data_IF_277609744924
#
_entry.id   IF_277609744924
#
_cell.length_a   1.000
_cell.length_b   1.000
_cell.length_c   1.000
_cell.angle_alpha   90.00
_cell.angle_beta   90.00
_cell.angle_gamma   90.00
#
_symmetry.space_group_name_H-M   'P 1'
#
loop_
_entity.id
_entity.type
_entity.pdbx_description
1 polymer ?
#
# COMPACT_ATOMS: atom_id res chain seq x y z
N UNK A 1 -6.98 -15.37 -59.69
CA UNK A 1 -5.66 -14.74 -59.29
C UNK A 1 -6.09 -14.83 -57.17
N UNK A 2 -6.42 -15.99 -56.92
CA UNK A 2 -6.87 -15.14 -55.19
C UNK A 2 -5.75 -14.93 -54.52
N UNK A 3 -5.48 -14.16 -53.77
CA UNK A 3 -4.20 -14.04 -52.91
C UNK A 3 -4.61 -14.65 -51.72
N UNK A 4 -3.59 -14.81 -51.43
CA UNK A 4 -3.60 -15.76 -49.44
C UNK A 4 -3.74 -15.87 -48.62
N UNK A 5 -5.18 -15.18 -47.89
CA UNK A 5 -5.80 -14.88 -46.55
C UNK A 5 -4.93 -14.90 -45.49
N UNK A 6 -4.37 -14.11 -45.11
CA UNK A 6 -4.06 -14.27 -43.95
C UNK A 6 -4.74 -14.56 -42.69
N UNK A 7 -5.28 -15.08 -42.51
CA UNK A 7 -6.14 -15.63 -41.36
C UNK A 7 -4.82 -16.27 -39.86
N UNK A 8 -4.69 -15.49 -39.54
CA UNK A 8 -2.81 -15.55 -38.44
C UNK A 8 -4.15 -15.12 -36.59
N UNK A 9 -5.54 -16.20 -36.66
CA UNK A 9 -5.75 -16.81 -35.66
C UNK A 9 -4.57 -16.84 -34.57
N UNK A 10 -4.51 -15.55 -33.51
CA UNK A 10 -3.91 -15.77 -32.18
C UNK A 10 -4.25 -17.04 -31.76
N UNK A 11 -3.94 -18.06 -31.53
CA UNK A 11 -4.01 -19.15 -30.86
C UNK A 11 -3.26 -18.97 -28.99
N UNK A 12 -4.34 -18.43 -28.41
CA UNK A 12 -4.01 -18.03 -27.38
C UNK A 12 -4.27 -19.83 -26.71
N UNK A 13 -2.85 -19.72 -26.77
CA UNK A 13 -2.45 -21.09 -25.76
C UNK A 13 -3.52 -21.14 -24.46
N UNK A 14 -3.56 -21.72 -24.28
CA UNK A 14 -4.64 -22.01 -22.79
C UNK A 14 -3.23 -23.05 -21.93
N UNK A 15 -2.76 -22.00 -20.82
CA UNK A 15 -1.95 -22.51 -20.13
C UNK A 15 -2.68 -23.19 -19.25
N UNK A 16 -2.01 -25.20 -19.19
CA UNK A 16 -2.65 -26.05 -18.83
C UNK A 16 -2.53 -25.75 -16.79
N UNK A 17 -3.22 -26.72 -16.79
CA UNK A 17 -3.56 -26.82 -14.84
C UNK A 17 -2.58 -26.51 -14.17
N UNK A 18 -1.40 -27.88 -14.43
CA UNK A 18 -0.49 -27.76 -13.94
C UNK A 18 0.72 -26.09 -13.76
N UNK A 19 0.73 -25.91 -14.97
CA UNK A 19 1.67 -24.49 -15.35
C UNK A 19 0.63 -22.97 -14.83
N UNK A 20 -0.47 -23.63 -14.65
CA UNK A 20 -1.63 -22.63 -13.65
C UNK A 20 -0.26 -22.38 -12.04
N UNK A 21 -0.76 -23.91 -11.62
CA UNK A 21 -0.45 -23.93 -10.09
C UNK A 21 0.63 -23.44 -9.87
N UNK A 22 1.79 -23.40 -10.86
CA UNK A 22 3.41 -22.80 -10.47
C UNK A 22 3.25 -21.37 -10.29
N UNK A 23 2.35 -20.73 -11.12
CA UNK A 23 2.45 -19.38 -11.77
C UNK A 23 1.99 -18.99 -10.25
N UNK A 24 0.40 -19.27 -10.20
CA UNK A 24 0.14 -19.08 -8.93
C UNK A 24 1.19 -18.99 -7.49
N UNK A 25 1.93 -20.14 -7.28
CA UNK A 25 2.17 -20.49 -6.13
C UNK A 25 3.41 -19.42 -6.22
N UNK A 26 4.31 -19.03 -7.23
CA UNK A 26 5.30 -17.78 -7.40
C UNK A 26 4.64 -16.34 -7.22
N UNK A 27 3.25 -16.20 -7.64
CA UNK A 27 2.46 -14.60 -7.25
C UNK A 27 2.70 -14.98 -5.68
N UNK A 28 2.08 -15.54 -5.13
CA UNK A 28 1.73 -16.35 -3.41
C UNK A 28 3.12 -15.70 -2.66
N UNK A 29 3.69 -16.47 -3.14
CA UNK A 29 4.75 -15.97 -2.38
C UNK A 29 5.39 -14.24 -2.64
N UNK A 30 5.33 -13.91 -3.89
CA UNK A 30 5.58 -12.57 -3.95
C UNK A 30 4.90 -11.92 -3.52
N UNK A 31 3.42 -11.89 -3.10
CA UNK A 31 2.70 -10.82 -2.28
C UNK A 31 2.36 -11.20 -1.51
N UNK A 32 3.43 -11.93 -0.22
CA UNK A 32 3.66 -11.83 1.59
C UNK A 32 4.45 -10.43 1.56
N UNK A 33 5.05 -10.23 0.02
CA UNK A 33 5.98 -8.90 0.64
C UNK A 33 4.37 -7.55 0.84
N UNK A 34 3.66 -7.88 0.29
CA UNK A 34 2.33 -7.27 0.30
C UNK A 34 1.64 -7.52 1.40
N UNK A 35 1.99 -8.41 2.19
CA UNK A 35 0.97 -8.78 3.56
C UNK A 35 2.06 -8.12 4.41
N UNK A 36 3.18 -8.70 4.38
CA UNK A 36 4.01 -7.87 5.66
C UNK A 36 4.11 -5.88 5.36
N UNK A 37 3.94 -5.93 4.36
CA UNK A 37 3.52 -4.30 4.23
C UNK A 37 2.30 -4.23 5.46
N UNK A 38 0.72 -4.66 4.92
CA UNK A 38 -0.17 -4.33 5.90
C UNK A 38 -0.04 -4.70 7.13
N UNK A 39 0.96 -5.71 7.44
CA UNK A 39 1.17 -5.93 8.67
C UNK A 39 1.83 -5.21 9.68
N UNK A 40 3.02 -4.39 9.26
CA UNK A 40 3.83 -3.51 10.38
C UNK A 40 3.09 -2.40 9.91
N UNK A 41 2.34 -1.71 8.48
CA UNK A 41 1.81 -0.62 8.69
C UNK A 41 1.26 -0.25 10.11
N UNK A 42 -0.42 -1.44 10.51
CA UNK A 42 -0.87 -1.37 11.19
C UNK A 42 -0.53 -2.23 12.95
N UNK A 43 0.45 -2.50 12.86
CA UNK A 43 0.41 -3.27 14.05
C UNK A 43 1.17 -2.15 15.22
N UNK A 44 1.75 -0.91 14.74
CA UNK A 44 1.92 0.24 15.69
C UNK A 44 0.55 0.57 16.55
N UNK A 45 -0.43 0.53 15.95
CA UNK A 45 -1.91 1.24 16.34
C UNK A 45 -2.06 0.61 17.20
N UNK A 46 -2.18 -0.48 17.63
CA UNK A 46 -2.51 -1.45 18.62
C UNK A 46 -1.07 -1.25 19.68
N UNK A 47 -0.08 -1.23 19.23
CA UNK A 47 1.08 -1.35 20.53
C UNK A 47 1.18 0.22 20.74
N UNK A 48 1.25 1.19 20.42
CA UNK A 48 0.82 2.51 19.94
C UNK A 48 1.21 2.77 22.08
N UNK A 49 -0.14 2.67 22.56
CA UNK A 49 -0.70 2.95 23.81
C UNK A 49 0.52 2.45 25.23
N UNK A 50 1.27 1.27 24.34
CA UNK A 50 1.96 0.82 25.85
C UNK A 50 3.20 1.17 25.33
N UNK A 51 4.10 1.29 24.14
CA UNK A 51 5.24 1.86 23.98
C UNK A 51 5.25 3.50 24.51
N UNK A 52 4.73 3.75 24.36
CA UNK A 52 4.07 5.66 24.83
C UNK A 52 4.52 5.43 26.61
N UNK A 53 4.01 4.32 26.79
CA UNK A 53 3.69 4.82 28.88
C UNK A 53 5.08 3.81 28.89
N UNK A 54 5.87 3.06 28.23
CA UNK A 54 6.89 2.29 28.41
C UNK A 54 8.45 3.32 28.29
N UNK A 55 8.33 4.15 27.25
CA UNK A 55 9.19 5.35 26.93
C UNK A 55 9.44 6.51 27.57
N UNK A 56 8.14 6.37 28.19
CA UNK A 56 7.66 7.98 28.91
C UNK A 56 7.67 9.40 27.79
N UNK A 57 7.01 8.76 26.98
CA UNK A 57 6.58 10.40 26.03
C UNK A 57 5.41 10.76 26.10
N UNK A 58 5.85 12.06 26.60
CA UNK A 58 4.94 13.26 26.81
C UNK A 58 4.68 14.40 25.82
N UNK A 59 5.60 14.57 24.35
CA UNK A 59 5.53 15.51 23.63
C UNK A 59 4.89 14.86 22.92
N UNK A 60 3.64 15.45 22.20
CA UNK A 60 3.32 15.55 21.06
C UNK A 60 3.91 15.05 19.74
N UNK A 61 5.23 15.99 19.91
CA UNK A 61 5.74 16.08 18.54
C UNK A 61 6.78 14.48 18.54
N UNK A 62 7.28 14.02 20.02
CA UNK A 62 7.91 12.51 20.34
C UNK A 62 6.85 11.93 19.67
N UNK A 63 5.74 12.00 20.29
CA UNK A 63 4.52 11.01 19.65
C UNK A 63 4.46 10.66 18.28
N UNK A 64 4.02 11.75 17.81
CA UNK A 64 3.93 12.34 16.14
C UNK A 64 5.48 11.58 15.25
N UNK A 65 6.23 11.66 15.76
CA UNK A 65 7.62 10.94 15.52
C UNK A 65 7.35 9.42 15.46
N UNK A 66 7.37 9.14 16.67
CA UNK A 66 7.78 7.54 17.02
C UNK A 66 6.48 6.98 15.89
N UNK A 67 5.35 7.15 15.93
CA UNK A 67 3.96 6.89 14.85
C UNK A 67 4.75 6.78 13.22
N UNK A 68 5.28 8.18 13.24
CA UNK A 68 5.35 8.37 11.46
C UNK A 68 6.95 7.84 11.15
N UNK A 69 8.27 7.81 11.67
CA UNK A 69 9.21 7.99 11.69
C UNK A 69 9.38 6.54 10.65
N UNK A 70 8.75 5.49 10.69
CA UNK A 70 8.73 4.16 9.66
C UNK A 70 8.98 4.74 8.25
N UNK A 71 7.12 5.41 8.12
CA UNK A 71 7.42 6.34 6.51
C UNK A 71 8.44 7.01 6.44
N UNK A 72 9.53 7.77 6.84
CA UNK A 72 10.90 7.68 6.07
C UNK A 72 11.70 6.96 5.52
N UNK A 73 11.72 5.81 6.67
CA UNK A 73 12.09 4.57 5.54
C UNK A 73 11.17 4.10 4.67
N UNK A 74 10.36 3.94 4.60
CA UNK A 74 8.80 3.94 2.94
C UNK A 74 9.83 4.75 2.17
N UNK A 75 10.11 5.67 2.29
CA UNK A 75 10.38 6.99 1.22
C UNK A 75 11.51 6.51 0.56
N UNK A 76 12.60 6.65 1.69
CA UNK A 76 14.12 5.96 1.20
C UNK A 76 13.90 4.79 0.29
N UNK A 77 13.12 3.75 0.84
CA UNK A 77 13.23 1.82 0.67
C UNK A 77 12.28 2.52 -0.92
N UNK A 78 11.43 2.97 -1.10
CA UNK A 78 10.74 3.56 -1.95
C UNK A 78 11.42 4.22 -3.59
N UNK A 79 12.34 4.88 -3.50
CA UNK A 79 13.62 5.52 -3.60
C UNK A 79 14.50 4.71 -4.79
N UNK A 80 14.93 3.80 -4.02
CA UNK A 80 16.06 2.52 -3.71
C UNK A 80 15.39 1.36 -4.96
N UNK A 81 14.43 1.16 -4.92
CA UNK A 81 13.62 0.23 -5.26
C UNK A 81 13.98 -0.29 -6.36
N UNK A 82 13.50 1.03 -7.35
CA UNK A 82 13.98 0.82 -8.90
C UNK A 82 15.16 0.37 -9.16
N UNK A 83 16.32 1.47 -8.73
CA UNK A 83 17.50 1.12 -8.83
C UNK A 83 18.47 0.00 -8.36
N UNK A 84 17.78 -0.47 -7.38
CA UNK A 84 18.36 -1.78 -6.90
C UNK A 84 17.72 -3.28 -7.24
N UNK A 85 16.53 -2.89 -8.14
CA UNK A 85 15.84 -4.25 -8.61
C UNK A 85 16.52 -4.16 -10.08
N UNK A 86 16.92 -3.32 -10.26
CA UNK A 86 17.03 -3.11 -11.86
C UNK A 86 19.08 -3.78 -11.74
N UNK A 87 19.80 -3.49 -10.72
CA UNK A 87 20.96 -3.66 -10.86
C UNK A 87 21.52 -5.19 -9.74
N UNK A 88 19.96 -5.81 -9.17
CA UNK A 88 20.39 -6.86 -8.41
C UNK A 88 19.35 -7.89 -8.35
N UNK A 89 18.15 -7.75 -9.22
CA UNK A 89 17.15 -8.27 -9.89
C UNK A 89 16.15 -8.62 -8.77
N UNK A 90 14.98 -9.05 -9.32
CA UNK A 90 13.59 -8.81 -8.31
C UNK A 90 13.72 -9.93 -6.82
N UNK A 91 13.97 -11.05 -7.60
CA UNK A 91 14.47 -12.13 -6.23
C UNK A 91 15.40 -11.77 -5.07
N UNK A 92 16.45 -11.38 -5.29
CA UNK A 92 17.32 -11.22 -4.30
C UNK A 92 16.47 -9.29 -3.86
N UNK A 93 16.04 -8.99 -3.55
CA UNK A 93 15.43 -7.61 -3.72
C UNK A 93 14.40 -7.74 -2.53
N UNK A 94 13.60 -8.89 -2.90
CA UNK A 94 12.48 -9.17 -2.20
C UNK A 94 13.12 -10.17 -1.04
N UNK A 95 13.83 -11.08 -1.35
CA UNK A 95 14.67 -11.42 -0.21
C UNK A 95 15.05 -10.85 1.11
N UNK A 96 15.70 -9.27 0.42
CA UNK A 96 16.55 -8.50 1.35
C UNK A 96 15.35 -7.70 1.82
N UNK A 97 14.34 -7.45 1.29
CA UNK A 97 12.99 -7.04 2.26
C UNK A 97 12.66 -7.65 3.15
N UNK A 98 12.50 -9.06 2.95
CA UNK A 98 11.94 -10.28 4.23
C UNK A 98 12.81 -10.21 5.24
N UNK A 99 14.07 -10.33 5.51
CA UNK A 99 14.92 -10.41 5.90
C UNK A 99 15.06 -8.83 6.70
N UNK A 100 15.23 -8.31 6.07
CA UNK A 100 14.87 -6.60 7.09
C UNK A 100 13.53 -6.59 8.02
N UNK A 101 12.62 -7.49 7.55
CA UNK A 101 11.46 -6.94 7.70
C UNK A 101 11.43 -8.05 9.07
N UNK A 102 12.12 -9.03 9.39
CA UNK A 102 12.24 -10.42 9.96
C UNK A 102 13.06 -9.71 11.38
N UNK A 103 14.33 -9.16 10.97
CA UNK A 103 15.08 -8.51 11.56
C UNK A 103 14.67 -7.11 12.50
N UNK A 104 14.27 -6.09 11.55
CA UNK A 104 13.60 -5.01 12.01
C UNK A 104 12.55 -5.19 13.13
N UNK A 105 11.59 -6.09 12.95
CA UNK A 105 10.56 -6.65 13.64
C UNK A 105 10.81 -7.12 15.15
N UNK A 106 11.56 -7.51 15.11
CA UNK A 106 12.39 -8.93 16.57
C UNK A 106 13.14 -7.30 17.07
N UNK A 107 13.76 -6.45 16.35
CA UNK A 107 15.06 -5.55 17.20
C UNK A 107 13.44 -4.61 17.58
N UNK A 108 12.90 -4.06 16.52
CA UNK A 108 11.74 -2.77 17.39
C UNK A 108 11.58 -3.09 18.77
N UNK A 109 11.18 -4.58 18.53
CA UNK A 109 10.41 -5.45 19.06
C UNK A 109 10.92 -5.74 20.94
N UNK A 110 12.18 -5.37 20.55
CA UNK A 110 13.43 -5.41 21.64
C UNK A 110 14.13 -4.67 22.04
N UNK A 111 13.54 -3.14 21.59
CA UNK A 111 14.06 -2.22 21.79
C UNK A 111 14.50 -1.78 23.01
N UNK A 112 15.86 -1.52 23.67
CA UNK A 112 16.42 -1.05 24.69
C UNK A 112 16.38 0.12 25.04
N UNK A 113 16.44 1.33 23.68
CA UNK A 113 15.92 3.04 23.84
C UNK A 113 15.16 2.90 23.26
N UNK A 114 14.83 4.46 23.08
CA UNK A 114 13.56 5.20 22.34
C UNK A 114 14.97 5.15 20.91
N UNK A 115 15.79 5.89 20.71
CA UNK A 115 16.15 5.84 19.61
C UNK A 115 16.27 4.55 19.11
N UNK A 116 16.90 3.25 19.76
CA UNK A 116 16.98 2.26 19.07
C UNK A 116 15.55 1.86 18.09
N UNK A 117 14.14 2.28 19.23
CA UNK A 117 13.36 1.45 18.70
C UNK A 117 13.36 2.11 16.75
N UNK A 118 13.38 3.69 16.96
CA UNK A 118 13.11 4.60 15.88
C UNK A 118 14.20 4.05 14.59
N UNK A 119 15.33 3.97 15.36
CA UNK A 119 16.16 3.40 14.11
C UNK A 119 15.46 2.05 13.89
N UNK A 120 15.07 0.86 14.24
CA UNK A 120 14.52 -0.09 14.20
C UNK A 120 12.89 0.33 13.04
N UNK A 121 12.61 1.03 13.60
CA UNK A 121 11.16 1.49 13.27
C UNK A 121 11.49 1.91 10.99
N UNK A 122 12.86 2.59 11.17
CA UNK A 122 12.88 3.07 9.92
C UNK A 122 13.57 2.59 9.10
N UNK A 123 14.13 1.42 9.81
CA UNK A 123 14.89 0.47 8.69
C UNK A 123 13.52 -0.84 8.28
N UNK A 124 12.52 -0.95 9.41
CA UNK A 124 11.30 -1.96 9.26
C UNK A 124 10.27 -1.21 7.97
N UNK A 125 10.26 0.27 7.53
CA UNK A 125 10.25 1.17 6.92
C UNK A 125 10.81 0.91 5.52
N UNK A 126 11.68 0.79 5.78
CA UNK A 126 12.93 0.82 4.41
C UNK A 126 12.17 -0.99 3.52
N UNK A 127 12.40 -1.88 4.50
CA UNK A 127 11.61 -3.12 3.41
C UNK A 127 10.20 -2.92 3.20
N UNK A 128 9.39 -1.87 4.01
CA UNK A 128 7.98 -1.62 3.20
C UNK A 128 8.13 -1.15 2.11
N UNK A 129 9.23 0.40 1.72
CA UNK A 129 8.99 0.50 0.87
C UNK A 129 9.87 0.08 -0.71
N UNK A 130 10.80 -0.98 -0.26
CA UNK A 130 10.96 -2.39 -1.27
C UNK A 130 9.94 -3.21 -1.43
N UNK A 131 9.22 -3.88 -0.73
CA UNK A 131 8.32 -4.70 -1.23
C UNK A 131 7.30 -4.05 -2.00
N UNK A 132 6.92 -2.79 -1.51
CA UNK A 132 5.55 -2.23 -2.08
C UNK A 132 5.71 -2.21 -3.17
N UNK A 133 7.25 -1.50 -4.00
CA UNK A 133 7.37 -1.46 -5.92
C UNK A 133 7.45 -3.14 -5.94
N UNK A 134 8.24 -3.66 -5.15
CA UNK A 134 8.89 -4.73 -6.02
C UNK A 134 8.09 -6.23 -6.12
N UNK A 135 7.48 -6.43 -5.45
CA UNK A 135 6.24 -7.25 -5.35
C UNK A 135 4.83 -6.85 -6.36
N UNK A 136 4.96 -6.51 -6.21
CA UNK A 136 3.86 -6.17 -7.80
C UNK A 136 4.37 -5.82 -9.26
N UNK A 137 6.05 -5.28 -9.15
CA UNK A 137 6.41 -5.47 -9.98
C UNK A 137 6.96 -6.68 -10.56
N UNK A 138 7.60 -7.52 -10.21
CA UNK A 138 7.93 -8.71 -9.63
C UNK A 138 6.47 -10.10 -10.19
N UNK A 139 5.23 -9.53 -10.01
CA UNK A 139 4.27 -10.74 -9.75
C UNK A 139 3.63 -10.16 -11.66
N UNK A 140 3.85 -8.93 -11.95
CA UNK A 140 3.67 -8.57 -13.14
C UNK A 140 4.26 -8.40 -14.20
N UNK A 141 5.87 -9.08 -14.41
CA UNK A 141 6.82 -9.76 -14.86
C UNK A 141 6.70 -10.94 -15.24
N UNK A 142 5.90 -11.95 -14.45
CA UNK A 142 6.12 -13.28 -14.28
C UNK A 142 4.74 -13.73 -15.03
N UNK A 143 3.80 -12.36 -14.93
CA UNK A 143 2.07 -12.73 -15.69
C UNK A 143 2.00 -12.93 -17.02
N UNK A 144 1.56 -14.22 -17.68
CA UNK A 144 0.85 -13.42 -18.36
C UNK A 144 0.44 -12.68 -19.22
N UNK A 145 0.14 -11.87 -20.34
CA UNK A 145 -0.87 -10.77 -20.40
C UNK A 145 -2.56 -11.04 -19.92
N UNK A 146 -2.91 -12.39 -20.08
CA UNK A 146 -4.46 -12.15 -19.79
C UNK A 146 -4.26 -12.69 -18.27
N UNK A 147 -3.70 -12.54 -17.30
CA UNK A 147 -3.65 -12.86 -15.82
C UNK A 147 -2.92 -12.24 -14.97
N UNK A 148 -2.41 -10.89 -15.72
CA UNK A 148 -1.31 -9.95 -15.01
C UNK A 148 -2.64 -9.63 -14.09
N UNK A 149 -3.56 -8.64 -14.51
CA UNK A 149 -4.71 -7.82 -13.95
C UNK A 149 -4.41 -8.82 -12.21
N UNK A 150 -5.01 -9.99 -12.70
CA UNK A 150 -5.88 -10.62 -11.42
C UNK A 150 -4.38 -11.11 -10.55
N UNK A 151 -3.34 -11.29 -11.08
CA UNK A 151 -1.85 -11.83 -10.30
C UNK A 151 -1.93 -10.33 -9.48
N UNK A 152 -1.72 -9.56 -10.44
CA UNK A 152 -1.44 -8.06 -9.43
C UNK A 152 -2.03 -7.63 -8.33
N UNK A 153 -3.44 -8.15 -8.42
CA UNK A 153 -4.53 -7.59 -7.57
C UNK A 153 -4.21 -8.51 -6.28
N UNK A 154 -3.37 -9.75 -6.45
CA UNK A 154 -3.22 -10.78 -5.17
C UNK A 154 -2.22 -9.37 -4.62
N UNK A 155 -1.22 -8.61 -4.49
CA UNK A 155 -1.07 -7.81 -4.41
C UNK A 155 -1.45 -7.12 -2.91
N UNK A 156 -2.31 -6.47 -3.09
CA UNK A 156 -3.50 -5.36 -2.45
C UNK A 156 -3.98 -6.29 -1.70
N UNK A 157 -4.99 -7.10 -2.13
CA UNK A 157 -5.50 -8.43 -1.24
C UNK A 157 -4.35 -8.77 0.05
N UNK A 158 -3.28 -9.32 -0.42
CA UNK A 158 -2.13 -9.63 0.70
C UNK A 158 -2.12 -8.25 1.91
N UNK A 159 -2.17 -7.00 1.06
CA UNK A 159 -2.11 -6.09 2.24
C UNK A 159 -3.38 -6.20 3.21
N UNK A 160 -4.47 -6.33 2.56
CA UNK A 160 -5.63 -5.78 3.52
C UNK A 160 -5.71 -7.18 4.63
N UNK A 161 -4.99 -8.57 3.80
CA UNK A 161 -4.92 -9.98 4.85
C UNK A 161 -4.17 -9.26 5.86
N UNK A 162 -3.06 -8.76 5.69
CA UNK A 162 -1.84 -8.38 6.85
C UNK A 162 -2.46 -7.41 7.42
N UNK A 163 -2.95 -6.24 7.28
CA UNK A 163 -3.71 -5.75 8.21
C UNK A 163 -4.60 -5.79 9.03
N UNK A 164 -5.33 -6.89 8.69
CA UNK A 164 -6.36 -8.17 9.76
C UNK A 164 -5.75 -8.65 10.46
N UNK A 165 -4.71 -9.56 10.23
CA UNK A 165 -3.83 -10.37 10.82
C UNK A 165 -3.05 -9.37 11.60
N UNK A 166 -2.68 -8.59 11.35
CA UNK A 166 -1.83 -7.65 12.56
C UNK A 166 -3.12 -7.02 13.68
N UNK A 167 -4.20 -6.70 13.30
CA UNK A 167 -4.95 -6.52 13.98
C UNK A 167 -5.51 -7.44 15.07
N UNK A 168 -5.49 -8.50 14.66
CA UNK A 168 -6.18 -10.43 15.35
C UNK A 168 -5.14 -10.05 16.56
N UNK A 169 -3.91 -10.08 16.05
CA UNK A 169 -2.40 -11.01 16.71
C UNK A 169 -2.40 -9.48 17.97
N UNK A 170 -2.75 -8.21 17.53
CA UNK A 170 -2.62 -7.13 18.43
C UNK A 170 -3.91 -7.55 19.70
N UNK A 171 -4.40 -7.87 19.11
CA UNK A 171 -6.01 -7.97 20.39
C UNK A 171 -5.91 -9.70 21.01
N UNK A 172 -4.85 -10.44 20.19
CA UNK A 172 -4.78 -11.81 21.05
C UNK A 172 -3.56 -11.25 22.05
N UNK A 173 -2.69 -10.75 21.73
CA UNK A 173 -1.52 -10.29 22.72
C UNK A 173 -2.05 -9.36 23.57
N UNK A 174 -2.73 -8.72 23.40
CA UNK A 174 -3.53 -7.48 24.57
C UNK A 174 -3.84 -7.83 25.66
N UNK A 175 -3.62 -7.95 26.98
CA UNK A 175 -4.49 -8.65 28.09
C UNK A 175 -5.42 -7.81 28.66
N UNK A 176 -6.83 -7.64 28.98
CA UNK A 176 -7.89 -7.25 29.78
C UNK A 176 -6.80 -6.19 30.47
N UNK A 177 -6.96 -5.01 30.60
CA UNK A 177 -6.88 -4.13 31.81
C UNK A 177 -8.01 -3.40 32.39
N UNK A 178 -7.86 -3.13 34.07
CA UNK A 178 -9.31 -2.35 34.89
C UNK A 178 -9.07 -0.97 34.22
N UNK A 179 -10.28 -0.25 34.26
CA UNK A 179 -10.44 1.41 33.93
C UNK A 179 -9.64 2.16 35.06
N UNK A 180 -9.19 3.29 34.55
CA UNK A 180 -8.51 4.02 35.63
C UNK A 180 -7.35 3.96 36.27
N UNK A 181 -6.67 2.62 36.21
CA UNK A 181 -5.58 2.30 36.19
C UNK A 181 -4.65 3.53 36.96
N UNK A 182 -3.59 3.51 38.34
CA UNK A 182 -2.63 4.53 38.46
C UNK A 182 -1.39 4.35 37.49
N UNK A 183 -0.50 4.98 36.66
CA UNK A 183 0.55 5.69 36.20
C UNK A 183 1.34 4.51 36.53
N UNK A 184 2.47 4.49 37.62
CA UNK A 184 2.71 3.28 38.56
C UNK A 184 2.93 2.25 38.37
N UNK A 185 1.16 1.46 38.74
CA UNK A 185 0.90 0.31 38.14
C UNK A 185 0.70 -0.05 36.48
N UNK A 186 0.02 1.28 35.64
CA UNK A 186 0.40 0.93 34.19
C UNK A 186 1.72 0.68 34.10
N UNK A 187 2.61 0.82 34.53
CA UNK A 187 4.04 0.20 34.29
C UNK A 187 4.18 -0.89 34.39
N UNK A 188 3.93 -1.90 35.57
CA UNK A 188 4.05 -3.00 35.84
C UNK A 188 3.26 -4.09 34.73
N UNK A 189 2.26 -3.33 34.34
CA UNK A 189 1.08 -4.38 33.52
C UNK A 189 1.89 -5.07 32.43
N UNK A 190 1.77 -6.27 32.09
CA UNK A 190 2.27 -7.09 30.73
C UNK A 190 1.86 -6.06 29.60
N UNK A 191 1.32 -5.83 29.55
CA UNK A 191 0.70 -5.01 28.07
C UNK A 191 2.16 -4.11 27.72
N UNK A 192 2.38 -3.14 28.86
CA UNK A 192 3.64 -2.50 28.65
C UNK A 192 4.77 -2.92 28.60
N UNK A 193 5.06 -3.50 29.74
CA UNK A 193 6.50 -4.53 29.30
C UNK A 193 6.72 -5.49 28.53
N UNK A 194 5.80 -6.29 28.54
CA UNK A 194 5.86 -7.17 27.15
C UNK A 194 4.93 -7.22 25.86
N UNK A 195 3.92 -6.76 25.99
CA UNK A 195 2.47 -6.83 24.99
C UNK A 195 3.12 -6.21 23.79
N UNK A 196 3.15 -5.00 23.58
CA UNK A 196 3.48 -4.15 22.33
C UNK A 196 4.86 -4.63 21.64
N UNK A 197 5.75 -5.36 22.71
CA UNK A 197 7.18 -6.14 22.19
C UNK A 197 6.87 -7.29 21.21
N UNK A 198 5.64 -8.29 21.86
CA UNK A 198 5.20 -8.90 20.90
C UNK A 198 4.39 -9.52 19.64
N UNK A 199 3.82 -7.57 20.21
CA UNK A 199 3.00 -7.15 18.62
C UNK A 199 4.20 -6.85 17.86
N UNK A 200 5.26 -6.30 18.02
CA UNK A 200 6.05 -6.23 17.00
C UNK A 200 7.16 -7.40 16.69
N UNK A 201 7.15 -7.89 17.47
CA UNK A 201 8.37 -9.23 17.25
C UNK A 201 7.14 -10.83 16.48
N UNK A 202 5.88 -10.56 16.49
CA UNK A 202 4.76 -11.29 15.77
C UNK A 202 4.80 -11.08 13.97
N UNK A 203 5.52 -10.05 13.69
CA UNK A 203 5.92 -9.71 12.03
C UNK A 203 7.03 -10.88 11.59
N UNK A 204 7.28 -11.27 12.64
CA UNK A 204 8.79 -12.44 12.34
C UNK A 204 8.63 -13.11 11.79
N UNK A 205 7.21 -14.25 11.95
CA UNK A 205 6.77 -15.26 11.90
C UNK A 205 6.59 -15.07 10.15
N UNK A 206 5.39 -14.23 9.78
CA UNK A 206 5.45 -14.44 8.33
C UNK A 206 6.49 -13.87 7.38
N UNK A 207 7.02 -12.81 8.00
CA UNK A 207 8.40 -12.32 7.85
C UNK A 207 9.49 -13.82 7.07
N UNK A 208 9.76 -14.31 8.31
CA UNK A 208 10.39 -15.78 8.03
C UNK A 208 9.92 -16.48 7.28
N UNK A 209 8.29 -16.93 7.05
CA UNK A 209 7.98 -17.68 5.81
C UNK A 209 8.26 -17.34 4.51
N UNK A 210 8.44 -15.76 4.06
CA UNK A 210 8.62 -14.91 2.89
C UNK A 210 10.24 -15.08 2.91
N UNK A 211 11.02 -14.77 3.85
CA UNK A 211 12.44 -15.50 3.19
C UNK A 211 12.60 -16.52 3.02
N UNK A 212 12.29 -17.90 3.92
CA UNK A 212 12.21 -19.12 3.09
C UNK A 212 11.71 -19.20 1.84
N UNK A 213 10.58 -18.92 2.15
CA UNK A 213 9.86 -18.88 0.30
C UNK A 213 10.25 -18.12 -0.39
N UNK A 214 11.07 -17.14 -0.40
CA UNK A 214 11.57 -16.26 -1.91
C UNK A 214 13.07 -17.13 -2.51
N UNK A 215 13.51 -17.97 -1.26
CA UNK A 215 14.20 -19.24 -2.02
C UNK A 215 14.09 -20.02 -2.92
N UNK A 216 12.91 -20.12 -3.08
CA UNK A 216 12.15 -21.37 -4.37
C UNK A 216 11.49 -20.56 -5.34
N UNK A 217 11.11 -19.15 -5.16
CA UNK A 217 10.83 -18.42 -6.74
C UNK A 217 12.17 -18.10 -7.38
N UNK A 218 11.77 -18.50 -8.52
CA UNK A 218 12.90 -17.94 -10.02
C UNK A 218 13.01 -16.22 -9.87
N UNK A 219 13.98 -16.44 -10.48
CA UNK A 219 14.19 -14.68 -10.86
C UNK A 219 13.38 -14.39 -11.89
N UNK A 220 12.89 -12.57 -12.12
CA UNK A 220 11.97 -12.38 -13.29
C UNK A 220 12.42 -12.53 -14.47
N UNK A 221 11.76 -12.93 -15.23
CA UNK A 221 12.18 -13.33 -16.91
C UNK A 221 12.62 -12.43 -17.72
N UNK A 222 12.23 -11.23 -17.88
CA UNK A 222 12.23 -9.77 -17.75
C UNK A 222 13.80 -9.18 -17.72
N UNK A 223 13.88 -9.34 -16.52
CA UNK A 223 15.35 -8.93 -15.64
C UNK A 223 16.39 -9.70 -16.10
N UNK A 224 16.74 -11.24 -16.58
CA UNK A 224 17.01 -11.73 -16.98
C UNK A 224 17.24 -11.73 -18.30
N UNK A 225 16.64 -11.20 -19.24
CA UNK A 225 17.00 -11.01 -20.29
C UNK A 225 17.30 -9.68 -20.79
N UNK A 226 17.36 -8.39 -19.37
CA UNK A 226 17.91 -7.56 -19.64
C UNK A 226 19.60 -7.73 -19.43
N UNK A 227 19.79 -8.56 -18.69
CA UNK A 227 21.42 -8.74 -18.27
C UNK A 227 21.67 -10.03 -19.29
N UNK A 228 20.85 -10.73 -20.21
CA UNK A 228 21.85 -11.29 -21.56
C UNK A 228 21.88 -13.01 -20.98
N UNK A 229 20.74 -13.60 -20.11
CA UNK A 229 20.74 -14.85 -19.69
C UNK A 229 19.58 -15.78 -19.61
N UNK A 230 19.31 -15.30 -21.06
CA UNK A 230 17.89 -15.94 -21.81
C UNK A 230 17.73 -17.11 -21.76
N UNK A 231 18.25 -17.86 -21.66
CA UNK A 231 18.23 -19.31 -21.26
C UNK A 231 17.93 -19.89 -20.05
N UNK A 232 18.57 -19.10 -18.72
CA UNK A 232 17.60 -19.10 -17.33
C UNK A 232 16.29 -18.39 -17.66
N UNK A 233 15.84 -17.71 -18.21
CA UNK A 233 14.77 -16.85 -18.59
C UNK A 233 13.38 -18.18 -19.67
N UNK A 234 13.89 -18.44 -20.51
CA UNK A 234 14.02 -19.64 -21.09
C UNK A 234 13.06 -20.77 -20.51
N UNK A 235 13.51 -21.37 -19.68
CA UNK A 235 13.96 -22.35 -18.81
C UNK A 235 12.56 -21.71 -17.78
N UNK A 236 12.58 -20.49 -17.34
CA UNK A 236 11.44 -20.22 -16.46
C UNK A 236 10.16 -19.99 -16.88
N UNK A 237 9.97 -19.25 -18.50
CA UNK A 237 9.31 -19.34 -18.83
C UNK A 237 8.18 -20.43 -19.52
N UNK A 238 9.58 -21.26 -19.70
CA UNK A 238 8.67 -23.08 -20.23
C UNK A 238 7.91 -23.65 -19.17
N UNK A 239 8.63 -23.31 -18.09
CA UNK A 239 7.93 -23.87 -16.48
C UNK A 239 6.13 -22.98 -16.63
N UNK A 240 6.38 -21.53 -17.02
CA UNK A 240 4.98 -20.87 -16.62
C UNK A 240 3.70 -21.39 -18.13
N UNK A 241 4.47 -21.78 -19.43
CA UNK A 241 3.56 -21.81 -20.16
C UNK A 241 3.66 -22.68 -21.08
N UNK A 242 5.17 -23.57 -21.13
CA UNK A 242 5.74 -24.41 -21.97
C UNK A 242 6.23 -23.61 -22.79
N UNK A 243 7.37 -24.78 -24.08
CA UNK A 243 7.92 -23.96 -25.20
C UNK A 243 7.75 -22.73 -25.93
N UNK A 244 6.34 -22.85 -26.67
CA UNK A 244 5.47 -21.92 -27.34
C UNK A 244 5.38 -20.71 -26.92
N UNK A 245 5.08 -20.73 -25.47
CA UNK A 245 4.54 -19.30 -24.80
C UNK A 245 5.72 -19.06 -24.82
N UNK A 246 7.25 -19.56 -23.99
CA UNK A 246 8.67 -19.00 -23.73
C UNK A 246 9.18 -18.41 -24.73
N UNK A 247 8.96 -19.11 -26.04
CA UNK A 247 9.82 -17.93 -27.58
C UNK A 247 9.08 -17.16 -27.88
N UNK A 248 7.39 -17.07 -27.40
CA UNK A 248 6.66 -15.51 -27.98
C UNK A 248 7.16 -14.69 -26.82
N UNK A 249 7.37 -14.79 -25.47
CA UNK A 249 7.40 -13.85 -24.77
C UNK A 249 8.79 -13.50 -24.77
N UNK A 250 9.72 -14.09 -24.90
CA UNK A 250 11.67 -13.57 -25.11
C UNK A 250 10.90 -12.69 -26.77
N UNK A 251 10.42 -13.20 -27.47
CA UNK A 251 10.55 -12.32 -28.66
C UNK A 251 9.89 -10.89 -28.26
N UNK A 252 9.32 -10.71 -27.67
CA UNK A 252 8.14 -9.85 -27.07
C UNK A 252 8.93 -9.24 -26.01
N UNK A 253 9.74 -9.33 -25.53
CA UNK A 253 10.99 -8.44 -24.35
C UNK A 253 11.56 -8.45 -25.10
N UNK A 254 12.77 -8.98 -26.14
CA UNK A 254 13.59 -8.53 -26.76
C UNK A 254 12.67 -7.31 -27.74
N UNK A 255 11.59 -7.59 -28.78
CA UNK A 255 11.34 -6.34 -29.52
C UNK A 255 11.01 -4.62 -28.28
N UNK A 256 10.57 -5.02 -27.27
CA UNK A 256 10.19 -3.85 -26.06
C UNK A 256 11.83 -3.38 -25.96
N UNK A 257 12.41 -4.36 -25.83
CA UNK A 257 13.95 -3.43 -25.37
C UNK A 257 14.71 -2.65 -26.29
N UNK A 258 14.83 -3.07 -27.52
CA UNK A 258 14.66 -2.93 -29.40
C UNK A 258 14.25 -1.00 -29.14
N UNK A 259 13.15 -1.20 -28.98
CA UNK A 259 12.24 -0.13 -28.89
C UNK A 259 12.74 1.01 -27.98
N UNK A 260 12.98 0.57 -26.71
CA UNK A 260 13.30 1.72 -25.17
C UNK A 260 14.67 1.86 -25.84
N UNK A 261 15.43 1.19 -26.36
CA UNK A 261 16.79 1.74 -26.68
C UNK A 261 17.23 3.15 -27.77
N UNK A 262 15.47 2.89 -28.39
CA UNK A 262 15.74 3.90 -29.33
C UNK A 262 15.11 5.25 -28.72
N UNK A 263 14.76 5.12 -27.53
CA UNK A 263 14.10 6.45 -27.09
C UNK A 263 15.22 7.11 -25.82
N UNK A 264 15.68 7.95 -26.25
CA UNK A 264 16.58 8.75 -25.26
C UNK A 264 15.64 8.70 -23.93
N UNK A 265 16.64 8.44 -22.72
CA UNK A 265 15.59 8.37 -21.43
C UNK A 265 15.40 9.87 -21.05
N UNK A 266 14.37 10.20 -20.65
CA UNK A 266 13.51 11.03 -20.52
C UNK A 266 14.78 11.97 -19.29
N UNK A 267 14.93 13.09 -19.13
CA UNK A 267 15.66 13.69 -18.30
C UNK A 267 14.51 14.28 -17.09
N UNK A 268 14.64 13.62 -15.69
CA UNK A 268 14.11 14.47 -14.65
C UNK A 268 13.61 16.00 -15.26
N UNK A 269 14.58 16.73 -15.63
CA UNK A 269 13.93 18.50 -16.19
C UNK A 269 12.39 18.45 -17.46
N UNK A 270 12.22 17.08 -17.92
CA UNK A 270 11.32 17.40 -18.76
C UNK A 270 9.97 16.90 -17.82
N UNK A 271 9.54 16.56 -17.04
CA UNK A 271 8.68 16.39 -15.74
C UNK A 271 8.24 17.96 -15.61
N UNK A 272 8.87 18.77 -15.95
CA UNK A 272 9.42 20.30 -15.21
C UNK A 272 8.16 21.26 -16.52
N UNK A 273 8.47 20.55 -17.59
CA UNK A 273 7.61 21.08 -18.92
C UNK A 273 6.61 21.37 -18.39
N UNK A 274 6.16 22.49 -19.39
CA UNK A 274 4.81 23.14 -19.32
C UNK A 274 3.78 21.94 -19.67
N UNK A 275 4.38 21.50 -20.96
CA UNK A 275 3.07 19.99 -21.14
C UNK A 275 3.06 19.06 -20.22
N UNK A 276 4.24 18.86 -18.96
CA UNK A 276 3.80 17.69 -18.33
C UNK A 276 3.94 18.41 -16.65
N UNK A 277 3.90 19.47 -16.58
CA UNK A 277 3.81 19.91 -15.26
C UNK A 277 2.52 19.92 -14.75
N UNK A 278 1.39 20.37 -15.56
CA UNK A 278 0.15 19.84 -14.95
C UNK A 278 -0.43 19.02 -14.48
N UNK A 279 -0.03 17.62 -15.45
CA UNK A 279 -0.50 16.02 -15.25
C UNK A 279 0.17 15.58 -14.05
N UNK A 280 1.56 16.01 -13.60
CA UNK A 280 2.71 15.83 -12.82
C UNK A 280 1.86 16.22 -11.13
N UNK A 281 1.72 17.61 -11.06
CA UNK A 281 1.01 17.72 -10.13
C UNK A 281 -0.64 17.38 -10.18
N UNK A 282 -1.51 16.76 -10.86
CA UNK A 282 -2.72 15.97 -10.59
C UNK A 282 -1.99 14.75 -9.74
N UNK A 283 -0.91 13.97 -10.09
CA UNK A 283 -0.29 12.57 -10.19
C UNK A 283 0.02 13.01 -8.21
N UNK A 284 0.48 13.94 -8.12
CA UNK A 284 0.68 14.47 -6.69
C UNK A 284 0.14 14.77 -5.80
N UNK A 285 -1.43 15.31 -6.43
CA UNK A 285 -2.15 15.84 -5.76
C UNK A 285 -3.24 14.72 -5.43
N UNK A 286 -3.32 13.67 -6.21
CA UNK A 286 -4.01 12.55 -5.81
C UNK A 286 -3.54 11.60 -5.17
N UNK A 287 -1.98 11.28 -5.09
CA UNK A 287 -1.09 10.70 -4.30
C UNK A 287 -1.31 11.44 -3.02
N UNK A 288 -1.54 12.76 -2.76
CA UNK A 288 -1.46 13.37 -1.30
C UNK A 288 -2.91 13.01 -0.74
N UNK A 289 -4.23 13.79 -1.78
CA UNK A 289 -5.61 13.66 -1.39
C UNK A 289 -5.83 12.15 -0.67
N UNK A 290 -5.14 10.51 -1.35
CA UNK A 290 -5.48 9.31 -0.68
C UNK A 290 -4.90 9.24 0.48
N UNK A 291 -3.72 10.02 0.94
CA UNK A 291 -3.27 9.48 2.48
C UNK A 291 -4.11 10.55 3.47
N UNK A 292 -4.47 12.08 2.77
CA UNK A 292 -4.75 13.17 3.98
C UNK A 292 -6.66 12.46 4.08
N UNK A 293 -7.28 11.48 3.35
CA UNK A 293 -8.67 11.23 3.69
C UNK A 293 -8.77 11.28 5.21
N UNK A 294 -7.71 10.94 6.10
CA UNK A 294 -8.02 10.91 7.51
C UNK A 294 -7.69 9.42 7.72
N UNK A 295 -8.14 8.25 6.82
CA UNK A 295 -8.39 6.63 6.81
C UNK A 295 -7.16 6.73 8.01
N UNK A 296 -5.83 6.74 7.25
CA UNK A 296 -4.89 5.95 7.84
C UNK A 296 -4.93 6.31 9.46
N UNK A 297 -5.47 7.38 9.65
CA UNK A 297 -5.81 7.50 11.27
C UNK A 297 -6.70 6.90 11.62
N UNK A 298 -7.58 6.20 11.44
CA UNK A 298 -8.49 5.16 11.83
C UNK A 298 -7.96 3.70 11.84
N UNK A 299 -6.86 3.92 11.24
CA UNK A 299 -5.75 2.62 11.80
C UNK A 299 -4.58 2.75 12.56
N UNK A 300 -3.73 3.78 12.50
CA UNK A 300 -2.78 4.04 13.16
C UNK A 300 -2.99 4.25 14.83
N UNK A 301 -4.52 5.38 14.62
CA UNK A 301 -4.39 6.08 15.67
C UNK A 301 -6.04 5.56 16.26
N UNK A 302 -6.61 4.00 15.79
CA UNK A 302 -7.82 3.81 16.30
C UNK A 302 -8.22 3.72 17.45
N UNK A 303 -7.28 3.33 18.65
CA UNK A 303 -7.09 3.23 20.12
C UNK A 303 -7.72 4.19 20.93
N UNK A 304 -7.12 5.65 19.84
CA UNK A 304 -7.01 6.81 20.40
C UNK A 304 -8.64 7.32 20.07
N UNK A 305 -9.21 7.52 19.18
CA UNK A 305 -10.63 7.94 18.42
C UNK A 305 -11.54 6.62 18.73
N UNK A 306 -11.31 5.15 18.88
CA UNK A 306 -12.32 4.47 19.66
C UNK A 306 -12.67 4.75 21.58
N UNK A 307 -11.36 5.43 21.90
CA UNK A 307 -11.08 6.03 23.29
C UNK A 307 -11.79 7.05 23.82
N UNK A 308 -11.72 8.24 22.66
CA UNK A 308 -12.59 9.51 22.55
C UNK A 308 -13.87 9.22 22.49
N UNK A 309 -14.39 8.05 21.90
CA UNK A 309 -15.63 7.83 21.37
C UNK A 309 -16.23 7.11 23.36
N UNK A 310 -15.83 6.89 23.85
CA UNK A 310 -16.05 6.50 24.99
C UNK A 310 -15.93 4.56 25.06
N UNK A 311 -15.48 3.81 24.51
CA UNK A 311 -15.33 2.50 24.59
C UNK A 311 -14.03 2.51 25.42
N UNK A 312 -14.59 1.07 26.11
CA UNK A 312 -13.85 0.50 26.90
C UNK A 312 -12.26 -0.11 26.41
N UNK A 313 -10.88 -0.18 27.26
CA UNK A 313 -10.16 -0.97 26.83
C UNK A 313 -10.43 -2.11 25.75
N UNK A 314 -11.02 -3.23 26.83
CA UNK A 314 -11.33 -4.76 26.12
C UNK A 314 -11.81 -4.04 24.24
N UNK A 315 -12.82 -3.48 24.28
CA UNK A 315 -13.93 -3.25 23.12
C UNK A 315 -13.10 -2.63 22.02
N UNK A 316 -12.32 -1.74 22.52
CA UNK A 316 -11.32 -1.12 21.69
C UNK A 316 -10.39 -1.82 20.96
N UNK A 317 -9.89 -2.62 20.64
CA UNK A 317 -9.14 -3.93 20.18
C UNK A 317 -10.22 -4.76 19.32
N UNK A 318 -11.59 -5.18 19.96
CA UNK A 318 -12.29 -5.92 18.90
C UNK A 318 -12.83 -5.08 18.16
N UNK A 319 -13.13 -3.41 18.05
CA UNK A 319 -13.43 -2.37 16.97
C UNK A 319 -12.44 -2.09 15.95
N UNK A 320 -11.12 -2.59 16.13
CA UNK A 320 -10.33 -2.42 15.56
C UNK A 320 -10.21 -3.53 14.51
N UNK A 321 -10.32 -4.92 14.87
CA UNK A 321 -10.49 -6.33 14.28
C UNK A 321 -11.95 -5.80 13.25
N UNK A 322 -13.01 -5.69 13.86
CA UNK A 322 -14.01 -5.26 12.90
C UNK A 322 -13.61 -4.02 11.98
N UNK A 323 -12.61 -3.34 12.08
CA UNK A 323 -12.15 -2.61 11.32
C UNK A 323 -11.84 -3.20 9.66
N UNK A 324 -10.94 -3.67 10.22
CA UNK A 324 -9.68 -5.06 9.44
C UNK A 324 -10.79 -5.50 8.37
N UNK A 325 -12.03 -6.26 9.35
CA UNK A 325 -12.33 -6.81 8.41
C UNK A 325 -13.75 -6.06 7.43
N UNK A 326 -14.47 -5.30 7.48
CA UNK A 326 -14.75 -4.48 6.84
C UNK A 326 -13.81 -3.77 5.60
N UNK A 327 -12.50 -3.17 6.25
CA UNK A 327 -11.47 -2.95 5.12
C UNK A 327 -11.29 -4.19 3.62
N UNK A 328 -11.79 -5.46 4.22
CA UNK A 328 -10.82 -6.77 4.01
C UNK A 328 -12.11 -7.04 3.06
N UNK A 329 -13.68 -6.95 3.43
CA UNK A 329 -14.62 -7.52 2.44
C UNK A 329 -14.49 -6.24 1.78
N UNK A 330 -14.95 -4.66 1.68
CA UNK A 330 -14.93 -4.40 0.50
C UNK A 330 -13.66 -3.76 -0.20
N UNK A 331 -12.51 -3.95 0.39
CA UNK A 331 -11.41 -4.66 -0.59
C UNK A 331 -12.08 -5.63 -1.89
N UNK A 332 -12.40 -6.72 -1.75
CA UNK A 332 -12.55 -7.87 -2.24
C UNK A 332 -13.92 -7.31 -3.23
N UNK A 333 -14.93 -6.62 -2.70
CA UNK A 333 -15.80 -5.93 -3.63
C UNK A 333 -15.48 -4.81 -4.39
N UNK A 334 -14.19 -4.04 -4.51
CA UNK A 334 -13.72 -3.16 -4.94
C UNK A 334 -12.88 -3.75 -6.19
N UNK A 335 -12.22 -4.76 -5.89
CA UNK A 335 -11.66 -5.72 -6.87
C UNK A 335 -12.26 -6.18 -7.93
N UNK A 336 -13.68 -6.67 -7.85
CA UNK A 336 -14.42 -6.74 -8.92
C UNK A 336 -15.78 -5.65 -9.44
N UNK A 337 -15.71 -4.45 -8.85
CA UNK A 337 -16.07 -3.43 -9.05
C UNK A 337 -15.45 -2.43 -10.02
N UNK A 338 -13.61 -2.62 -10.13
CA UNK A 338 -13.24 -1.11 -10.71
C UNK A 338 -13.17 -1.20 -11.84
N UNK A 339 -13.16 -2.01 -12.70
CA UNK A 339 -13.43 -2.62 -14.31
C UNK A 339 -14.67 -2.28 -14.95
N UNK A 340 -15.77 -2.18 -14.05
CA UNK A 340 -17.10 -1.79 -14.48
C UNK A 340 -17.57 -1.00 -13.89
N UNK A 341 -17.48 -0.26 -13.09
CA UNK A 341 -18.08 1.16 -12.91
C UNK A 341 -16.93 2.21 -13.20
N UNK A 342 -15.64 2.35 -13.33
CA UNK A 342 -14.50 3.62 -14.18
C UNK A 342 -13.45 4.10 -12.77
N UNK A 343 -12.51 4.43 -12.98
CA UNK A 343 -11.70 5.04 -11.85
C UNK A 343 -12.31 6.26 -11.78
N UNK A 344 -12.73 7.28 -12.21
CA UNK A 344 -13.31 8.65 -11.79
C UNK A 344 -14.45 8.59 -11.05
N UNK A 345 -15.29 7.87 -11.55
CA UNK A 345 -16.33 7.77 -10.91
C UNK A 345 -16.34 7.14 -9.43
N UNK A 346 -15.33 6.19 -9.26
CA UNK A 346 -15.54 5.30 -7.74
C UNK A 346 -14.77 6.69 -6.99
N UNK A 347 -13.46 7.43 -7.14
CA UNK A 347 -12.94 8.19 -6.82
C UNK A 347 -13.97 9.33 -6.33
N UNK A 348 -14.82 9.89 -7.33
CA UNK A 348 -15.75 10.91 -6.67
C UNK A 348 -16.13 10.27 -5.50
N UNK A 349 -17.23 9.13 -6.17
CA UNK A 349 -18.02 8.46 -4.99
C UNK A 349 -17.78 8.52 -3.62
N UNK A 350 -15.85 8.18 -3.73
CA UNK A 350 -15.29 8.10 -2.41
C UNK A 350 -14.87 9.23 -1.60
N UNK A 351 -14.89 10.14 -2.30
CA UNK A 351 -14.28 11.51 -1.74
C UNK A 351 -15.79 11.99 -1.20
N UNK A 352 -17.10 11.49 -1.90
CA UNK A 352 -18.29 12.24 -0.79
C UNK A 352 -18.35 11.08 -0.05
N UNK A 353 -18.58 9.93 0.10
CA UNK A 353 -18.44 9.02 1.10
C UNK A 353 -17.94 9.01 1.87
N UNK A 354 -16.50 8.88 2.04
CA UNK A 354 -15.47 9.50 3.04
C UNK A 354 -15.96 10.78 3.74
N UNK A 355 -16.23 12.01 2.87
CA UNK A 355 -16.60 13.41 3.60
C UNK A 355 -17.51 13.23 4.06
N UNK A 356 -18.67 13.08 3.83
CA UNK A 356 -19.88 12.80 4.32
C UNK A 356 -19.63 11.95 6.23
N UNK A 357 -19.24 11.37 6.13
CA UNK A 357 -18.60 9.95 7.18
C UNK A 357 -18.04 10.59 8.06
N UNK A 358 -16.82 11.32 7.76
CA UNK A 358 -16.13 12.21 8.58
C UNK A 358 -17.34 13.47 9.38
N UNK A 359 -17.37 14.52 8.39
CA UNK A 359 -18.51 15.30 8.72
C UNK A 359 -19.60 14.67 9.82
N UNK A 360 -20.15 14.03 9.36
CA UNK A 360 -21.21 13.39 10.42
C UNK A 360 -20.30 12.65 11.67
N UNK A 361 -19.36 11.92 11.49
CA UNK A 361 -18.44 12.00 12.60
C UNK A 361 -17.89 13.07 13.40
N UNK A 362 -17.93 14.15 12.85
CA UNK A 362 -17.28 15.38 13.83
C UNK A 362 -18.58 16.18 14.75
N UNK A 363 -19.42 16.14 13.91
CA UNK A 363 -21.04 16.49 14.33
C UNK A 363 -20.99 15.71 15.47
N UNK A 364 -21.39 14.10 15.05
CA UNK A 364 -21.38 13.07 16.45
C UNK A 364 -20.69 13.53 17.53
N UNK A 365 -19.43 13.62 17.56
CA UNK A 365 -18.45 13.87 18.79
C UNK A 365 -18.92 15.19 18.93
N UNK A 366 -19.12 16.00 18.51
CA UNK A 366 -19.85 17.68 19.19
C UNK A 366 -21.07 17.51 19.72
N UNK A 367 -22.16 16.74 19.22
CA UNK A 367 -23.36 16.56 19.76
C UNK A 367 -23.14 15.31 20.82
N UNK A 368 -21.98 14.62 21.50
CA UNK A 368 -22.13 13.72 22.03
C UNK A 368 -22.71 12.61 21.67
N UNK A 369 -22.88 12.01 20.66
CA UNK A 369 -23.94 10.78 20.23
C UNK A 369 -23.31 9.78 20.60
N UNK A 370 -23.77 8.42 20.72
CA UNK A 370 -23.86 7.14 21.21
C UNK A 370 -22.21 6.78 20.63
N UNK A 371 -21.77 5.78 21.70
CA UNK A 371 -20.14 5.50 21.09
C UNK A 371 -20.64 4.55 20.01
N UNK A 372 -21.61 3.59 19.23
CA UNK A 372 -21.84 2.97 18.51
C UNK A 372 -22.55 3.63 17.18
N UNK A 373 -22.88 4.47 17.11
CA UNK A 373 -22.84 6.14 15.81
C UNK A 373 -21.72 6.15 15.07
N UNK A 374 -20.81 6.39 16.25
CA UNK A 374 -19.43 7.26 16.13
C UNK A 374 -18.71 5.96 15.73
N UNK A 375 -18.67 4.50 15.91
CA UNK A 375 -18.26 3.36 15.18
C UNK A 375 -18.75 3.00 14.04
N UNK A 376 -20.21 3.09 13.65
CA UNK A 376 -20.93 3.09 12.16
C UNK A 376 -20.53 3.94 11.24
N UNK A 377 -20.01 5.42 11.67
CA UNK A 377 -19.76 6.29 10.84
C UNK A 377 -18.08 5.94 10.36
N UNK A 378 -17.06 5.46 11.21
CA UNK A 378 -16.13 5.30 10.90
C UNK A 378 -15.77 3.88 10.47
N UNK A 379 -16.80 2.80 10.56
CA UNK A 379 -16.38 2.11 9.79
C UNK A 379 -17.00 2.09 8.23
N UNK A 380 -18.20 3.16 8.30
CA UNK A 380 -18.56 3.66 6.63
C UNK A 380 -17.46 4.54 6.05
N UNK A 381 -16.73 5.29 6.93
CA UNK A 381 -15.66 6.01 5.68
C UNK A 381 -14.53 5.20 5.63
N UNK A 382 -13.96 3.96 6.46
CA UNK A 382 -13.28 2.81 5.92
C UNK A 382 -14.00 1.92 4.91
N UNK A 383 -15.16 1.87 4.62
CA UNK A 383 -16.02 0.96 3.61
C UNK A 383 -15.82 1.87 2.27
N UNK A 384 -16.50 2.93 2.80
CA UNK A 384 -16.39 3.84 0.99
C UNK A 384 -14.83 4.34 0.49
N UNK A 385 -13.52 4.01 1.65
CA UNK A 385 -12.23 4.18 1.30
C UNK A 385 -11.88 2.74 0.63
N UNK A 386 -11.56 1.80 1.51
CA UNK A 386 -11.77 0.81 0.72
C UNK A 386 -11.94 -0.07 -0.18
N UNK A 387 -13.71 0.28 -0.58
CA UNK A 387 -14.28 0.17 -2.02
C UNK A 387 -13.85 0.86 -3.60
N UNK A 388 -12.87 2.04 -2.99
CA UNK A 388 -12.87 3.00 -3.88
C UNK A 388 -11.41 3.86 -4.34
N UNK A 389 -10.83 4.69 -3.31
CA UNK A 389 -9.88 5.53 -3.11
C UNK A 389 -8.37 4.30 -3.17
N UNK A 390 -8.71 3.61 -2.32
CA UNK A 390 -7.68 2.50 -1.85
C UNK A 390 -7.21 1.94 -3.12
N UNK A 391 -7.94 1.20 -3.68
CA UNK A 391 -7.57 0.47 -5.06
C UNK A 391 -7.31 1.10 -6.32
N UNK A 392 -8.10 2.11 -6.30
CA UNK A 392 -7.90 3.18 -7.49
C UNK A 392 -7.46 4.11 -7.81
N UNK A 393 -6.37 4.58 -6.70
CA UNK A 393 -5.22 5.54 -6.91
C UNK A 393 -4.00 5.09 -7.10
N UNK A 394 -3.83 3.88 -7.05
CA UNK A 394 -2.97 3.34 -7.59
C UNK A 394 -2.73 2.70 -8.93
N UNK A 395 -3.91 2.56 -9.71
CA UNK A 395 -4.08 2.41 -11.00
C UNK A 395 -4.30 3.71 -11.53
N UNK A 396 -4.96 4.86 -10.72
CA UNK A 396 -4.64 5.85 -11.68
C UNK A 396 -3.51 6.94 -11.55
N UNK A 397 -2.35 6.63 -11.07
CA UNK A 397 -1.14 6.90 -10.84
C UNK A 397 -0.65 6.44 -11.87
N UNK A 398 -0.50 4.88 -12.08
CA UNK A 398 0.05 4.21 -13.30
C UNK A 398 -0.33 4.67 -14.30
N UNK A 399 -1.92 5.27 -14.71
CA UNK A 399 -2.65 5.20 -16.09
C UNK A 399 -2.16 6.56 -16.51
N UNK A 400 -2.15 7.73 -15.28
CA UNK A 400 -2.19 8.84 -16.16
C UNK A 400 -1.40 9.46 -16.93
N UNK A 401 0.25 9.25 -16.25
CA UNK A 401 1.13 9.70 -16.96
C UNK A 401 1.58 9.11 -18.41
N UNK A 402 1.68 9.92 -19.23
CA UNK A 402 2.37 9.43 -20.55
C UNK A 402 3.58 8.51 -20.63
N UNK A 403 3.68 7.86 -22.01
CA UNK A 403 4.89 6.65 -21.99
C UNK A 403 5.78 7.18 -21.73
N UNK A 404 6.18 8.61 -21.94
CA UNK A 404 7.43 9.22 -22.14
C UNK A 404 7.75 9.67 -20.85
N UNK A 405 7.34 10.20 -20.04
CA UNK A 405 7.67 10.26 -18.60
C UNK A 405 7.07 9.39 -17.40
N UNK A 406 6.47 8.34 -17.88
CA UNK A 406 5.73 7.19 -16.85
C UNK A 406 6.60 6.97 -15.57
N UNK A 407 7.45 6.92 -15.73
CA UNK A 407 7.82 5.87 -15.05
C UNK A 407 8.43 6.96 -13.80
N UNK A 408 8.99 8.22 -14.63
CA UNK A 408 9.52 9.31 -13.17
C UNK A 408 8.38 9.91 -12.71
N UNK A 409 7.41 10.12 -13.77
CA UNK A 409 6.08 10.58 -13.01
C UNK A 409 5.39 9.69 -11.67
N UNK A 410 5.29 8.41 -11.90
CA UNK A 410 4.86 7.50 -10.84
C UNK A 410 5.91 7.43 -9.67
N UNK A 411 7.10 7.60 -10.05
CA UNK A 411 8.51 7.53 -8.58
C UNK A 411 8.08 9.04 -7.71
N UNK A 412 7.79 10.05 -8.43
CA UNK A 412 7.49 11.44 -7.86
C UNK A 412 6.32 11.37 -7.26
N UNK A 413 4.96 10.74 -8.08
CA UNK A 413 3.68 10.93 -7.21
C UNK A 413 3.76 9.63 -5.73
N UNK A 414 4.31 8.93 -5.81
CA UNK A 414 4.44 7.98 -4.99
C UNK A 414 5.53 8.30 -3.75
N UNK A 415 6.31 9.32 -3.93
CA UNK A 415 7.53 9.55 -2.95
C UNK A 415 6.46 10.81 -2.34
N UNK A 416 5.55 11.63 -3.05
CA UNK A 416 4.58 12.52 -2.38
C UNK A 416 3.60 11.56 -1.44
N UNK A 417 3.21 10.26 -1.75
CA UNK A 417 2.37 9.81 -1.04
C UNK A 417 2.81 9.66 0.32
N UNK A 418 4.25 9.01 0.04
CA UNK A 418 5.05 8.65 1.47
C UNK A 418 5.16 9.97 2.20
N UNK A 419 5.65 11.15 1.84
CA UNK A 419 5.72 12.20 2.40
C UNK A 419 4.30 12.93 2.93
N UNK A 420 3.25 12.60 2.09
CA UNK A 420 1.93 13.42 2.36
C UNK A 420 1.52 11.87 3.66
N UNK A 421 1.71 11.03 3.82
CA UNK A 421 1.34 10.07 4.60
C UNK A 421 2.32 10.47 5.93
N UNK A 422 3.23 10.98 5.95
CA UNK A 422 4.04 11.00 7.11
C UNK A 422 3.47 12.20 7.55
N UNK A 423 3.51 13.38 7.14
CA UNK A 423 2.79 14.53 7.34
C UNK A 423 1.51 14.44 8.40
N UNK A 424 0.79 13.55 7.81
CA UNK A 424 -0.83 13.56 8.41
C UNK A 424 -0.32 12.14 9.50
N UNK A 425 0.25 11.22 9.72
CA UNK A 425 0.72 10.88 10.83
C UNK A 425 1.81 11.44 12.03
N UNK A 426 2.33 12.18 11.38
CA UNK A 426 3.14 13.34 12.33
C UNK A 426 2.08 14.50 12.66
N UNK A 427 1.62 14.76 12.06
CA UNK A 427 0.67 16.16 12.65
C UNK A 427 -0.70 15.64 13.19
N UNK A 428 -1.23 14.90 13.11
CA UNK A 428 -2.75 14.27 13.81
C UNK A 428 -2.70 14.05 15.26
N UNK A 429 -0.97 13.60 15.80
CA UNK A 429 -1.54 14.02 17.80
C UNK A 429 -1.55 15.49 17.75
N UNK A 430 -0.88 16.74 17.27
CA UNK A 430 -1.25 17.84 17.33
C UNK A 430 -2.27 18.52 16.59
N UNK A 431 -3.14 17.97 15.73
CA UNK A 431 -4.09 18.65 15.34
C UNK A 431 -5.51 18.16 16.23
N UNK A 432 -5.03 17.14 16.82
CA UNK A 432 -6.45 16.61 17.85
C UNK A 432 -6.19 17.32 19.35
N UNK A 433 -4.99 17.77 19.42
CA UNK A 433 -4.57 18.40 20.74
C UNK A 433 -5.26 19.83 20.56
N UNK A 434 -5.03 20.47 19.20
CA UNK A 434 -5.60 22.07 19.06
C UNK A 434 -7.11 21.74 18.61
N UNK A 435 -7.77 20.78 17.69
CA UNK A 435 -8.92 21.04 17.41
C UNK A 435 -9.47 19.96 18.16
N UNK A 436 -9.34 18.77 18.73
CA UNK A 436 -10.03 17.84 19.41
C UNK A 436 -10.28 16.90 18.57
N UNK A 437 -10.63 15.87 18.88
CA UNK A 437 -11.36 14.67 17.64
C UNK A 437 -12.38 15.01 16.93
N UNK A 438 -13.37 16.25 17.28
CA UNK A 438 -14.54 16.51 16.35
C UNK A 438 -14.29 17.27 15.06
N UNK A 439 -12.77 18.58 15.37
CA UNK A 439 -12.29 19.23 14.87
C UNK A 439 -11.23 18.56 13.55
N UNK A 440 -10.43 17.48 14.43
CA UNK A 440 -9.78 16.52 13.65
C UNK A 440 -10.31 16.13 12.44
N UNK A 441 -12.00 15.67 12.75
CA UNK A 441 -13.08 14.55 11.43
C UNK A 441 -13.35 15.67 10.87
N UNK A 442 -13.81 17.06 11.40
CA UNK A 442 -13.91 18.15 9.98
C UNK A 442 -12.72 18.48 9.25
N UNK A 443 -12.23 18.80 9.58
CA UNK A 443 -10.63 19.01 8.91
C UNK A 443 -11.00 17.76 7.67
N UNK A 444 -10.89 16.76 8.18
CA UNK A 444 -10.43 15.24 7.01
C UNK A 444 -11.86 15.53 6.21
N UNK A 445 -12.77 15.66 6.92
CA UNK A 445 -14.28 15.37 5.94
C UNK A 445 -14.01 17.30 4.64
N UNK A 446 -13.77 18.33 4.96
CA UNK A 446 -13.31 19.61 4.41
C UNK A 446 -12.34 18.94 3.55
N UNK A 447 -11.38 18.07 3.82
CA UNK A 447 -10.28 17.37 2.61
C UNK A 447 -10.74 16.64 1.56
N UNK A 448 -11.31 15.87 1.68
CA UNK A 448 -12.68 14.88 1.53
C UNK A 448 -13.14 15.84 0.02
N UNK A 449 -13.61 16.91 0.58
CA UNK A 449 -14.51 17.87 -0.18
C UNK A 449 -13.59 18.64 -1.49
N UNK A 450 -12.78 19.18 -0.76
CA UNK A 450 -11.75 19.71 -1.97
C UNK A 450 -10.79 18.55 -2.77
N UNK A 451 -10.69 17.19 -2.05
CA UNK A 451 -11.10 16.44 -3.29
C UNK A 451 -11.81 15.96 -4.38
N UNK A 452 -13.13 15.74 -3.85
CA UNK A 452 -14.21 15.92 -4.89
C UNK A 452 -14.41 16.64 -5.91
N UNK A 453 -13.74 18.19 -5.41
CA UNK A 453 -13.46 19.22 -6.81
C UNK A 453 -11.95 19.06 -7.35
N UNK A 454 -11.25 18.44 -6.99
CA UNK A 454 -9.74 18.29 -7.56
C UNK A 454 -10.16 17.13 -8.82
N UNK A 455 -10.71 16.06 -7.95
CA UNK A 455 -10.95 14.85 -9.32
C UNK A 455 -11.70 15.25 -10.05
N UNK A 456 -13.07 16.22 -9.77
CA UNK A 456 -14.24 16.60 -10.81
C UNK A 456 -13.74 17.26 -12.09
N UNK A 457 -12.10 18.30 -11.50
CA UNK A 457 -12.16 18.98 -12.33
C UNK A 457 -11.35 18.77 -13.58
N UNK A 458 -10.22 17.53 -12.84
CA UNK A 458 -8.99 17.73 -13.12
C UNK A 458 -8.26 16.22 -13.89
N UNK A 459 -9.25 14.98 -12.90
CA UNK A 459 -8.89 13.48 -12.91
C UNK A 459 -9.73 13.10 -14.43
N UNK A 460 -9.18 12.50 -15.94
CA UNK A 460 -9.80 12.23 -16.98
C UNK A 460 -10.38 10.67 -16.43
N UNK A 461 -11.42 10.28 -17.21
CA UNK A 461 -11.94 9.01 -17.19
C UNK A 461 -10.80 8.03 -17.95
N UNK A 462 -10.66 6.98 -17.19
CA UNK A 462 -9.71 6.19 -17.86
C UNK A 462 -9.45 5.19 -18.77
N UNK A 463 -11.35 4.69 -17.77
CA UNK A 463 -11.79 3.26 -18.35
C UNK A 463 -12.13 3.22 -19.89
N UNK A 464 -12.11 2.27 -19.95
CA UNK A 464 -11.80 1.66 -21.79
C UNK A 464 -10.46 2.48 -23.23
N UNK A 465 -9.84 3.51 -22.60
CA UNK A 465 -8.77 4.19 -22.68
C UNK A 465 -7.90 3.21 -23.14
N UNK A 466 -6.97 3.14 -24.43
CA UNK A 466 -5.72 2.89 -24.79
C UNK A 466 -4.60 4.09 -24.43
N UNK A 467 -3.65 3.66 -23.71
CA UNK A 467 -2.46 4.28 -23.16
C UNK A 467 -2.13 5.23 -24.57
N UNK A 468 -2.09 5.58 -25.77
CA UNK A 468 -1.89 6.08 -26.69
C UNK A 468 -3.17 7.26 -26.67
N UNK A 469 -4.14 6.96 -26.26
CA UNK A 469 -5.58 7.81 -26.39
C UNK A 469 -4.90 8.84 -25.25
N UNK A 470 -4.61 8.51 -23.99
CA UNK A 470 -4.49 8.87 -22.68
C UNK A 470 -3.29 10.19 -22.95
N UNK A 471 -2.17 9.81 -24.16
CA UNK A 471 -1.30 10.42 -24.22
C UNK A 471 -1.54 11.43 -25.22
N UNK A 472 -2.17 11.13 -26.30
CA UNK A 472 -2.95 12.16 -26.83
C UNK A 472 -3.73 13.26 -26.85
N UNK A 473 -4.18 13.20 -25.56
CA UNK A 473 -5.25 13.86 -24.98
C UNK A 473 -4.54 14.05 -23.86
N UNK A 474 -3.32 14.45 -23.47
CA UNK A 474 -2.34 14.46 -22.29
C UNK A 474 -1.56 15.80 -23.04
N UNK A 475 -1.40 15.55 -24.83
CA UNK A 475 -0.82 16.91 -25.27
C UNK A 475 -1.59 17.80 -25.73
N UNK A 476 -2.94 18.34 -25.89
CA UNK A 476 -3.64 19.16 -26.49
C UNK A 476 -4.45 20.05 -25.32
N UNK A 477 -4.26 19.89 -23.79
CA UNK A 477 -5.10 20.49 -22.66
C UNK A 477 -3.63 21.27 -22.31
#
# INVERSE_FOLDING_TARGET
>A
MHGPSVSGASQSSAITPQHSLYLWVIALVAALGGLLFGYDWVVIGGARQFYEVYFHLTSVAVVGWANSCALVGCLLGSLAAGTLADRYGRRRLLLAAAVLFAVSSVLTGWAWSFSAFIFWRILGGTAIGLSSNVSPLYIAEISPAAHRGRLVSLNQFAIVVGILLAQIVNWRLARPMAAGLPQDLLLHTWNVQYGWRWMFTAVAAPALVFTLASFFIPESPRWLCGVGRDDEARAILERIGGPAYASAEIAGIESAQRSDTTLTQPSWRELLLPTFRKILLVGIALAALQQWTGINILFNYAAEVYRSAGYGANDIFLNIVITGAINLAFTVFAMLLVDRVGRRLMMLAGCIGIGVSHLLCAWAYHAHWRSAAILILTLSAIACYALTLAPVTWVLIAEIFPRRIRSQGVSVAVSALWIASFLLTYTFPLLNQLEGTAGTFLTYGVICLLGFVLVAAYVPETKGRSLEQIDASATRG
#
